data_IF_405270118718
#
_entry.id   IF_405270118718
#
_cell.length_a   1.000
_cell.length_b   1.000
_cell.length_c   1.000
_cell.angle_alpha   90.00
_cell.angle_beta   90.00
_cell.angle_gamma   90.00
#
_symmetry.space_group_name_H-M   'P 1'
#
loop_
_entity.id
_entity.type
_entity.pdbx_description
1 polymer ?
#
# COMPACT_ATOMS: atom_id res chain seq x y z
N UNK A 1 35.61 15.79 -55.02
CA UNK A 1 34.69 15.40 -54.34
C UNK A 1 34.46 13.63 -54.32
N UNK A 2 35.30 13.61 -53.00
CA UNK A 2 35.96 12.21 -52.91
C UNK A 2 35.92 11.96 -51.49
N UNK A 3 35.31 13.15 -50.50
CA UNK A 3 34.88 13.09 -48.73
C UNK A 3 34.25 12.97 -48.01
N UNK A 4 33.01 13.12 -48.43
CA UNK A 4 31.43 13.24 -47.88
C UNK A 4 30.98 11.82 -48.28
N UNK A 5 31.38 10.75 -48.91
CA UNK A 5 30.82 9.99 -49.08
C UNK A 5 31.29 8.54 -48.05
N UNK A 6 32.59 8.62 -47.61
CA UNK A 6 33.07 7.74 -46.44
C UNK A 6 32.81 7.88 -44.88
N UNK A 7 32.37 9.60 -44.67
CA UNK A 7 32.40 10.03 -43.48
C UNK A 7 30.37 9.77 -42.99
N UNK A 8 29.31 9.54 -44.09
CA UNK A 8 28.25 8.65 -44.26
C UNK A 8 28.47 7.28 -44.02
N UNK A 9 29.10 6.87 -44.41
CA UNK A 9 29.88 5.10 -44.70
C UNK A 9 29.76 4.76 -43.36
N UNK A 10 30.83 5.49 -42.58
CA UNK A 10 31.69 5.14 -41.51
C UNK A 10 30.34 5.56 -39.82
N UNK A 11 29.12 6.55 -40.08
CA UNK A 11 27.98 6.77 -39.32
C UNK A 11 27.19 5.53 -39.80
N UNK A 12 26.44 4.95 -40.78
CA UNK A 12 25.78 3.74 -40.96
C UNK A 12 26.62 2.88 -40.43
N UNK A 13 27.57 2.02 -40.27
CA UNK A 13 28.43 0.66 -40.18
C UNK A 13 28.40 1.06 -38.69
N UNK A 14 28.87 2.44 -37.81
CA UNK A 14 28.60 2.35 -36.84
C UNK A 14 27.30 2.01 -36.06
N UNK A 15 26.28 2.48 -36.32
CA UNK A 15 25.04 2.44 -36.54
C UNK A 15 24.46 1.11 -36.34
N UNK A 16 24.46 0.28 -37.63
CA UNK A 16 24.04 -1.14 -37.70
C UNK A 16 24.90 -1.63 -36.68
N UNK A 17 25.86 -1.21 -36.06
CA UNK A 17 27.23 -2.56 -34.71
C UNK A 17 26.23 -2.47 -34.08
N UNK A 18 25.92 -0.84 -33.39
CA UNK A 18 24.75 -0.46 -31.85
C UNK A 18 23.30 -0.94 -31.95
N UNK A 19 23.06 -1.49 -33.32
CA UNK A 19 21.98 -2.07 -33.67
C UNK A 19 21.63 -3.88 -32.86
N UNK A 20 23.25 -4.43 -34.19
CA UNK A 20 23.39 -5.50 -33.57
C UNK A 20 23.81 -5.96 -32.08
N UNK A 21 24.62 -5.08 -31.52
CA UNK A 21 24.87 -5.50 -30.37
C UNK A 21 23.63 -4.99 -29.28
N UNK A 22 22.73 -4.49 -29.29
CA UNK A 22 20.94 -4.61 -28.77
C UNK A 22 20.67 -5.65 -28.88
N UNK A 23 20.48 -6.25 -29.96
CA UNK A 23 20.11 -7.26 -30.56
C UNK A 23 20.88 -8.47 -29.94
N UNK A 24 21.87 -8.62 -29.79
CA UNK A 24 22.69 -9.63 -29.01
C UNK A 24 22.16 -9.83 -27.47
N UNK A 25 22.42 -8.35 -26.83
CA UNK A 25 21.82 -8.43 -25.11
C UNK A 25 20.23 -8.84 -25.27
N UNK A 26 19.38 -8.50 -26.20
CA UNK A 26 18.18 -8.80 -26.12
C UNK A 26 18.35 -10.49 -26.17
N UNK A 27 18.77 -11.07 -27.26
CA UNK A 27 18.58 -12.47 -27.24
C UNK A 27 19.47 -13.11 -26.36
N UNK A 28 20.49 -12.86 -25.84
CA UNK A 28 20.75 -13.47 -24.40
C UNK A 28 19.98 -13.22 -23.17
N UNK A 29 19.48 -11.86 -22.95
CA UNK A 29 18.55 -12.08 -22.17
C UNK A 29 16.97 -12.79 -22.23
N UNK A 30 16.72 -13.27 -23.97
CA UNK A 30 15.24 -14.20 -23.79
C UNK A 30 16.15 -15.67 -24.07
N UNK A 31 17.08 -16.14 -24.02
CA UNK A 31 17.68 -17.66 -23.68
C UNK A 31 17.96 -17.63 -22.49
N UNK A 32 18.43 -16.73 -21.72
CA UNK A 32 17.97 -17.18 -20.56
C UNK A 32 16.95 -17.41 -19.69
N UNK A 33 15.79 -16.63 -20.28
CA UNK A 33 14.72 -16.73 -19.61
C UNK A 33 13.91 -18.12 -20.02
N UNK A 34 14.58 -19.04 -21.21
CA UNK A 34 14.30 -20.25 -21.57
C UNK A 34 15.04 -21.61 -21.18
N UNK A 35 16.37 -21.46 -20.34
CA UNK A 35 16.94 -22.31 -19.88
C UNK A 35 16.21 -22.18 -18.34
N UNK A 36 15.73 -21.30 -17.65
CA UNK A 36 14.89 -21.47 -16.39
C UNK A 36 13.59 -22.69 -16.20
N UNK A 37 13.03 -22.71 -17.30
CA UNK A 37 12.14 -23.17 -17.72
C UNK A 37 12.21 -24.63 -18.16
N UNK A 38 13.02 -25.57 -18.32
CA UNK A 38 13.54 -26.61 -18.88
C UNK A 38 13.97 -28.25 -17.96
N UNK A 39 13.88 -27.83 -16.31
CA UNK A 39 14.57 -28.08 -15.50
C UNK A 39 13.52 -28.72 -14.33
N UNK A 40 12.49 -28.51 -15.15
CA UNK A 40 11.50 -29.38 -14.04
C UNK A 40 10.37 -30.47 -14.15
N UNK A 41 10.64 -31.35 -14.85
CA UNK A 41 10.13 -32.34 -15.63
C UNK A 41 9.95 -33.55 -14.52
N UNK A 42 8.39 -33.48 -14.22
CA UNK A 42 7.55 -34.95 -13.66
C UNK A 42 8.28 -34.77 -11.64
N UNK A 43 8.02 -34.47 -11.05
CA UNK A 43 7.17 -35.44 -9.79
C UNK A 43 5.63 -35.06 -9.70
N UNK A 44 5.36 -35.89 -9.96
CA UNK A 44 3.81 -36.13 -9.03
C UNK A 44 3.62 -36.18 -7.79
N UNK A 45 3.32 -35.56 -7.03
CA UNK A 45 3.09 -35.36 -5.57
C UNK A 45 1.61 -36.60 -5.14
N UNK A 46 2.21 -37.35 -5.29
CA UNK A 46 1.62 -38.27 -4.50
C UNK A 46 1.17 -37.76 -2.66
N UNK A 47 -0.10 -36.85 -2.41
CA UNK A 47 -0.23 -36.47 -0.98
C UNK A 47 -0.15 -37.62 -0.68
N UNK A 48 0.71 -38.21 0.37
CA UNK A 48 0.44 -38.50 1.76
C UNK A 48 0.05 -37.65 2.58
N UNK A 49 -1.29 -37.74 2.72
CA UNK A 49 -1.67 -36.55 3.93
C UNK A 49 -1.37 -37.40 5.29
N UNK A 50 0.33 -37.09 5.71
CA UNK A 50 0.66 -37.17 7.50
C UNK A 50 -0.19 -35.97 8.12
N UNK A 51 -1.16 -37.24 8.60
CA UNK A 51 -2.67 -35.81 9.58
C UNK A 51 -1.35 -35.50 11.03
N UNK A 52 -0.56 -34.51 10.62
CA UNK A 52 0.51 -33.64 11.76
C UNK A 52 -0.89 -32.97 12.82
N UNK A 53 -0.45 -33.42 13.74
CA UNK A 53 -1.90 -33.06 15.30
C UNK A 53 -2.16 -31.67 15.35
N UNK A 54 -4.00 -31.97 15.13
CA UNK A 54 -4.35 -30.60 14.84
C UNK A 54 -4.56 -29.73 16.33
N UNK A 55 -3.16 -29.16 16.08
CA UNK A 55 -3.52 -27.87 16.62
C UNK A 55 -4.47 -26.78 15.55
N UNK A 56 -5.25 -26.00 16.00
CA UNK A 56 -6.27 -25.08 15.58
C UNK A 56 -4.72 -23.89 15.19
N UNK A 57 -5.20 -23.49 13.86
CA UNK A 57 -4.34 -22.76 12.81
C UNK A 57 -4.40 -21.54 13.25
N UNK A 58 -3.35 -21.00 14.22
CA UNK A 58 -3.29 -19.51 14.66
C UNK A 58 -2.83 -18.44 13.51
N UNK A 59 -3.95 -17.28 13.34
CA UNK A 59 -3.35 -16.15 12.19
C UNK A 59 -1.47 -15.96 13.25
N UNK A 60 -0.85 -16.07 12.10
CA UNK A 60 0.69 -15.39 12.70
C UNK A 60 0.31 -13.67 12.93
N UNK A 61 1.09 -13.35 14.23
CA UNK A 61 1.38 -12.20 14.41
C UNK A 61 2.37 -11.06 13.63
N UNK A 62 2.91 -9.94 12.88
CA UNK A 62 3.97 -9.80 12.37
C UNK A 62 4.33 -8.66 13.37
N UNK A 63 5.46 -8.67 14.00
CA UNK A 63 6.09 -7.79 14.53
C UNK A 63 5.95 -6.23 14.40
N UNK A 64 5.31 -5.89 13.43
CA UNK A 64 5.15 -4.32 12.81
C UNK A 64 3.54 -4.39 13.16
N UNK A 65 2.74 -5.17 13.17
CA UNK A 65 1.65 -4.96 13.54
C UNK A 65 1.05 -5.19 14.79
N UNK A 66 1.85 -5.65 15.87
CA UNK A 66 1.69 -5.56 17.42
C UNK A 66 0.88 -4.01 18.04
N UNK A 67 0.51 -3.94 17.16
CA UNK A 67 -0.01 -2.03 17.94
C UNK A 67 -1.69 -1.77 17.87
N UNK A 68 -1.67 -2.07 18.98
CA UNK A 68 -3.51 -1.64 19.40
C UNK A 68 -3.28 0.01 19.80
N UNK A 69 -4.39 0.61 19.21
CA UNK A 69 -4.67 2.03 19.69
C UNK A 69 -6.34 1.83 19.89
N UNK A 70 -6.53 3.21 20.63
CA UNK A 70 -8.39 3.26 20.73
C UNK A 70 -8.51 4.52 19.82
N UNK A 71 -7.84 5.15 19.96
CA UNK A 71 -8.32 6.44 19.33
C UNK A 71 -7.48 6.64 17.52
N UNK A 72 -8.19 7.39 16.58
CA UNK A 72 -7.50 7.94 15.76
C UNK A 72 -7.16 9.64 15.85
N UNK A 73 -5.78 9.59 15.22
CA UNK A 73 -5.14 11.21 15.67
C UNK A 73 -5.97 11.83 14.75
N UNK A 74 -5.88 13.17 15.51
CA UNK A 74 -5.91 14.55 15.56
C UNK A 74 -8.27 14.73 15.38
N UNK A 75 -8.50 13.64 15.86
CA UNK A 75 -10.13 13.60 15.60
C UNK A 75 -10.98 14.65 16.20
N UNK A 76 -10.70 15.93 16.72
CA UNK A 76 -11.11 17.22 17.12
C UNK A 76 -10.91 17.99 16.32
N UNK A 77 -9.62 17.74 15.61
CA UNK A 77 -9.80 19.04 14.57
C UNK A 77 -10.47 18.39 13.22
N UNK A 78 -10.06 17.35 13.21
CA UNK A 78 -11.11 16.73 11.77
C UNK A 78 -12.45 17.00 11.80
N UNK A 79 -13.05 16.86 13.22
CA UNK A 79 -14.39 17.34 13.61
C UNK A 79 -15.09 18.50 13.08
N UNK A 80 -13.56 19.64 13.88
CA UNK A 80 -14.04 21.04 13.57
C UNK A 80 -13.84 21.14 12.04
N UNK A 81 -12.97 20.51 10.93
CA UNK A 81 -13.09 21.06 9.78
C UNK A 81 -13.92 19.97 8.59
N UNK A 82 -14.73 19.23 9.35
CA UNK A 82 -16.17 18.81 8.76
C UNK A 82 -16.90 19.62 9.20
N UNK A 83 -17.08 20.61 10.36
CA UNK A 83 -18.05 21.31 10.58
C UNK A 83 -17.97 22.57 10.15
N UNK A 84 -16.93 22.82 9.25
CA UNK A 84 -16.50 23.95 8.32
C UNK A 84 -16.38 23.69 6.90
N UNK A 85 -17.08 22.29 6.55
CA UNK A 85 -16.64 22.20 5.02
C UNK A 85 -15.56 21.92 4.17
N UNK A 86 -14.54 21.92 5.38
CA UNK A 86 -13.02 21.71 4.46
C UNK A 86 -12.78 20.78 4.41
N UNK A 87 -12.36 19.85 2.70
CA UNK A 87 -12.23 19.15 2.35
C UNK A 87 -13.40 18.57 1.44
N UNK A 88 -15.01 19.04 1.52
CA UNK A 88 -15.90 18.84 0.96
C UNK A 88 -15.96 18.83 -0.24
N UNK A 89 -15.93 17.85 -1.23
CA UNK A 89 -16.48 17.67 -2.87
C UNK A 89 -17.44 16.80 -3.05
N UNK A 90 -18.22 17.48 -4.08
CA UNK A 90 -19.40 16.63 -4.37
C UNK A 90 -19.43 16.72 -5.44
N UNK A 91 -18.56 16.14 -6.81
CA UNK A 91 -17.94 16.30 -7.78
C UNK A 91 -18.29 14.94 -8.59
N UNK A 92 -18.85 13.84 -7.30
CA UNK A 92 -18.79 12.34 -7.96
C UNK A 92 -20.54 12.16 -7.73
N UNK A 93 -21.22 11.93 -8.99
CA UNK A 93 -22.45 11.41 -8.75
C UNK A 93 -22.84 10.10 -8.33
N UNK A 94 -23.94 9.84 -7.97
CA UNK A 94 -24.39 8.50 -6.89
C UNK A 94 -23.78 7.25 -7.39
N UNK A 95 -23.09 6.45 -6.69
CA UNK A 95 -22.29 5.23 -7.10
C UNK A 95 -22.39 4.84 -5.42
N UNK A 96 -22.57 3.29 -5.49
CA UNK A 96 -22.69 2.35 -4.73
C UNK A 96 -20.65 2.48 -4.16
N UNK A 97 -20.80 2.82 -2.89
CA UNK A 97 -19.67 2.65 -2.46
C UNK A 97 -18.89 1.45 -1.80
N UNK A 98 -17.84 1.44 -2.37
CA UNK A 98 -16.79 0.65 -2.92
C UNK A 98 -15.86 0.94 -2.13
N UNK A 99 -14.84 -0.11 -1.21
CA UNK A 99 -13.95 0.18 -0.74
C UNK A 99 -12.67 -0.30 -1.98
N UNK A 100 -11.65 0.56 -2.44
CA UNK A 100 -10.50 0.81 -3.68
C UNK A 100 -9.37 0.23 -2.38
N UNK A 101 -8.93 0.54 -1.58
CA UNK A 101 -7.85 0.21 -0.57
C UNK A 101 -7.70 0.66 0.85
N UNK A 102 -6.92 -0.12 1.34
CA UNK A 102 -6.70 0.32 3.15
C UNK A 102 -4.81 0.23 2.98
N UNK A 103 -4.53 1.81 4.23
CA UNK A 103 -3.52 1.58 3.95
C UNK A 103 -3.10 1.77 5.65
N UNK A 104 -1.72 1.25 5.98
CA UNK A 104 -1.55 1.11 7.16
C UNK A 104 -0.42 2.18 7.75
N UNK A 105 -1.30 3.24 8.17
CA UNK A 105 0.31 4.09 8.98
C UNK A 105 0.77 3.85 10.80
N UNK A 106 1.77 4.88 10.83
CA UNK A 106 2.33 4.60 11.87
C UNK A 106 1.29 4.02 13.21
N UNK A 107 -0.21 4.90 13.66
CA UNK A 107 -0.85 5.41 13.99
C UNK A 107 -2.22 4.81 14.60
N UNK A 108 -2.81 4.74 12.69
CA UNK A 108 -4.17 4.80 12.06
C UNK A 108 -3.88 3.89 10.65
N UNK A 109 -4.86 3.62 10.05
CA UNK A 109 -5.46 2.79 9.22
C UNK A 109 -6.69 3.55 8.63
N UNK A 110 -5.63 4.12 7.26
CA UNK A 110 -6.81 4.74 6.27
C UNK A 110 -7.52 4.06 4.59
N UNK A 111 -8.78 4.27 5.03
CA UNK A 111 -9.09 3.10 4.08
C UNK A 111 -10.11 4.05 2.85
N UNK A 112 -9.99 3.95 1.40
CA UNK A 112 -9.75 5.17 0.40
C UNK A 112 -10.96 4.40 0.09
N UNK A 113 -12.21 5.17 -0.63
CA UNK A 113 -13.38 4.34 -0.71
C UNK A 113 -13.40 5.29 -1.97
N UNK A 114 -14.62 4.71 -3.06
CA UNK A 114 -14.99 5.73 -4.49
C UNK A 114 -15.84 6.91 -3.82
N UNK A 115 -16.57 7.09 -2.87
CA UNK A 115 -17.69 7.83 -2.25
C UNK A 115 -17.19 8.87 -2.18
N UNK A 116 -17.33 10.12 -2.72
CA UNK A 116 -16.73 11.47 -2.18
C UNK A 116 -18.44 11.76 -1.59
N UNK A 117 -19.78 11.81 -1.80
CA UNK A 117 -20.89 12.01 -1.09
C UNK A 117 -21.30 12.12 -0.11
N UNK A 118 -20.24 10.79 0.36
CA UNK A 118 -20.30 10.30 2.23
C UNK A 118 -19.51 11.41 3.09
N UNK A 119 -19.03 11.81 2.63
CA UNK A 119 -18.09 13.33 3.24
C UNK A 119 -19.03 13.43 5.11
N UNK A 120 -18.18 13.00 5.70
CA UNK A 120 -18.98 13.73 7.25
C UNK A 120 -19.93 12.48 7.94
N UNK A 121 -20.01 11.63 7.02
CA UNK A 121 -21.13 10.61 7.36
C UNK A 121 -20.55 9.55 8.17
N UNK A 122 -20.93 8.91 9.48
CA UNK A 122 -20.86 8.15 10.05
C UNK A 122 -20.44 6.55 9.59
N UNK A 123 -19.66 6.16 9.83
CA UNK A 123 -19.26 4.58 9.29
C UNK A 123 -18.73 3.94 10.07
N UNK A 124 -18.53 2.14 10.64
CA UNK A 124 -17.97 1.40 10.87
C UNK A 124 -16.95 0.76 10.40
N UNK A 125 -16.13 1.00 11.09
CA UNK A 125 -15.07 0.30 11.02
C UNK A 125 -14.75 -1.18 12.01
N UNK A 126 -14.76 -2.25 10.30
CA UNK A 126 -14.48 -3.56 10.16
C UNK A 126 -13.58 -4.62 10.83
N UNK A 127 -13.03 -5.11 11.63
CA UNK A 127 -11.70 -5.53 11.67
C UNK A 127 -11.51 -7.24 11.41
N UNK A 128 -10.85 -8.02 10.49
CA UNK A 128 -10.62 -9.38 10.16
C UNK A 128 -9.29 -9.53 10.01
N UNK A 129 -8.97 -10.95 10.96
CA UNK A 129 -7.95 -11.83 10.80
C UNK A 129 -7.38 -12.30 9.41
N UNK A 130 -6.87 -12.89 9.41
CA UNK A 130 -6.12 -13.98 8.37
C UNK A 130 -7.00 -14.70 7.61
N UNK A 131 -8.45 -15.58 8.25
CA UNK A 131 -9.18 -16.27 8.14
C UNK A 131 -10.60 -15.71 7.80
N UNK A 132 -10.44 -14.26 7.59
CA UNK A 132 -11.22 -13.43 7.39
C UNK A 132 -12.37 -13.73 8.16
N UNK A 133 -12.23 -13.77 9.22
CA UNK A 133 -13.10 -13.88 10.66
C UNK A 133 -13.06 -12.75 11.54
N UNK A 134 -14.37 -11.85 11.36
CA UNK A 134 -14.53 -10.64 12.49
C UNK A 134 -13.72 -10.74 13.56
N UNK A 135 -13.07 -9.82 14.33
CA UNK A 135 -12.48 -9.78 15.07
C UNK A 135 -13.58 -9.47 16.39
N UNK A 136 -13.70 -10.16 17.57
CA UNK A 136 -15.25 -9.54 18.20
C UNK A 136 -14.63 -8.24 19.38
N UNK A 137 -15.47 -7.75 19.58
CA UNK A 137 -15.23 -6.30 19.95
C UNK A 137 -14.41 -5.34 19.54
N UNK A 138 -13.88 -5.40 18.22
CA UNK A 138 -12.85 -4.33 17.96
C UNK A 138 -13.63 -2.82 16.87
N UNK A 139 -14.70 -3.28 16.46
CA UNK A 139 -15.62 -2.72 15.78
C UNK A 139 -15.23 -1.06 16.60
N UNK A 140 -14.96 -0.28 15.50
CA UNK A 140 -15.19 1.28 15.61
C UNK A 140 -15.47 2.28 14.56
N UNK A 141 -16.44 3.53 15.28
CA UNK A 141 -16.95 4.34 14.85
C UNK A 141 -16.11 5.47 14.56
N UNK A 142 -16.08 5.17 12.96
CA UNK A 142 -15.24 6.09 12.05
C UNK A 142 -16.28 7.24 11.69
N UNK A 143 -15.44 8.16 10.96
CA UNK A 143 -16.55 9.49 9.77
C UNK A 143 -15.77 9.29 8.52
N UNK A 144 -16.16 9.42 7.30
CA UNK A 144 -15.67 9.95 6.18
C UNK A 144 -14.84 11.22 6.23
N UNK A 145 -13.52 11.36 6.10
CA UNK A 145 -13.07 12.40 6.62
C UNK A 145 -11.40 12.22 6.38
N UNK A 146 -10.74 13.53 5.25
CA UNK A 146 -10.95 13.54 4.13
C UNK A 146 -11.70 13.18 3.29
N UNK A 147 -12.81 14.16 2.59
CA UNK A 147 -13.30 13.45 1.35
C UNK A 147 -13.83 12.09 1.46
N UNK A 148 -13.42 11.08 0.73
CA UNK A 148 -13.77 9.56 0.80
C UNK A 148 -12.89 8.53 1.45
N UNK A 149 -12.24 9.69 2.48
CA UNK A 149 -11.40 8.73 3.38
C UNK A 149 -11.91 8.43 4.51
N UNK A 150 -11.32 6.85 4.97
CA UNK A 150 -12.06 6.90 6.34
C UNK A 150 -11.12 6.81 7.00
N UNK A 151 -11.32 6.95 8.41
CA UNK A 151 -9.65 7.03 9.07
C UNK A 151 -9.82 5.76 10.85
N UNK A 152 -9.03 4.41 10.51
CA UNK A 152 -9.70 3.57 11.65
C UNK A 152 -8.31 3.41 12.29
N UNK A 153 -8.77 3.11 13.74
CA UNK A 153 -7.58 2.64 14.72
C UNK A 153 -6.65 1.42 14.68
N UNK A 154 -5.40 1.35 15.17
CA UNK A 154 -4.82 0.37 14.98
C UNK A 154 -5.46 -1.20 15.61
N UNK A 155 -5.28 -2.19 15.33
CA UNK A 155 -6.02 -3.41 15.56
C UNK A 155 -4.70 -4.66 15.61
N UNK A 156 -4.64 -5.52 16.47
CA UNK A 156 -3.51 -6.19 16.61
C UNK A 156 -4.16 -7.30 15.42
N UNK A 157 -3.12 -8.07 14.92
CA UNK A 157 -3.68 -9.13 14.09
C UNK A 157 -4.27 -8.94 13.02
N UNK A 158 -4.74 -7.92 12.54
CA UNK A 158 -5.52 -7.44 11.34
C UNK A 158 -5.11 -8.03 10.30
N UNK A 159 -5.65 -8.53 9.56
CA UNK A 159 -5.00 -8.93 7.52
C UNK A 159 -6.11 -7.79 6.87
N UNK A 160 -7.28 -7.73 6.65
CA UNK A 160 -8.80 -7.26 6.04
C UNK A 160 -9.46 -6.37 6.75
N UNK A 161 -10.00 -5.19 6.17
CA UNK A 161 -10.71 -4.18 6.68
C UNK A 161 -11.59 -4.57 5.77
N UNK A 162 -12.90 -3.99 6.59
CA UNK A 162 -14.23 -3.78 6.42
C UNK A 162 -14.89 -2.33 6.28
N UNK A 163 -15.73 -1.74 6.04
CA UNK A 163 -16.79 -0.66 6.40
C UNK A 163 -18.18 -1.46 6.68
N UNK A 164 -19.17 -1.13 7.59
CA UNK A 164 -20.13 -1.01 7.59
C UNK A 164 -21.23 0.41 8.03
N UNK A 165 -22.68 0.73 7.99
CA UNK A 165 -23.19 1.79 8.37
C UNK A 165 -24.02 2.27 9.58
N UNK A 166 -24.19 0.78 9.32
CA UNK A 166 -24.71 0.26 11.00
C UNK A 166 -24.01 -0.69 11.96
N UNK A 167 -24.23 -0.83 12.87
CA UNK A 167 -23.45 -2.21 13.66
C UNK A 167 -24.33 -3.37 13.58
N UNK A 168 -25.02 -3.61 13.66
CA UNK A 168 -25.92 -4.57 12.81
C UNK A 168 -26.06 -5.49 11.74
N UNK A 169 -25.11 -4.41 10.63
CA UNK A 169 -25.78 -4.31 9.26
C UNK A 169 -24.34 -5.05 8.31
N UNK A 170 -24.34 -5.91 7.46
CA UNK A 170 -23.68 -7.01 6.94
C UNK A 170 -22.87 -5.83 6.44
N UNK A 171 -21.49 -5.42 6.60
CA UNK A 171 -20.17 -4.99 6.13
C UNK A 171 -20.21 -5.36 4.55
N UNK A 172 -19.29 -4.45 4.14
CA UNK A 172 -19.32 -4.04 2.44
C UNK A 172 -17.72 -5.30 2.50
N UNK A 173 -17.85 -5.72 1.33
CA UNK A 173 -16.45 -6.65 0.35
C UNK A 173 -15.59 -6.22 1.37
N UNK A 174 -14.11 -6.98 2.14
CA UNK A 174 -13.12 -7.40 2.60
C UNK A 174 -11.94 -6.94 1.88
N UNK A 175 -11.13 -5.84 2.05
CA UNK A 175 -9.96 -5.23 1.59
C UNK A 175 -8.86 -5.60 2.79
N UNK A 176 -7.65 -6.07 1.92
CA UNK A 176 -6.62 -6.23 2.48
C UNK A 176 -5.64 -5.48 3.02
N UNK A 177 -5.48 -4.86 4.10
CA UNK A 177 -4.22 -4.49 4.54
C UNK A 177 -3.06 -4.60 3.22
N UNK A 178 -2.62 -2.73 2.61
CA UNK A 178 -1.39 -2.21 2.42
C UNK A 178 -0.60 -1.76 3.46
N UNK A 179 0.55 -2.28 3.83
CA UNK A 179 1.56 -1.48 4.43
C UNK A 179 2.54 -0.81 3.40
N UNK A 180 2.08 0.66 3.63
CA UNK A 180 3.07 1.79 2.95
C UNK A 180 4.04 1.55 4.24
N UNK A 181 5.14 0.61 3.53
CA UNK A 181 7.06 1.00 3.88
C UNK A 181 7.76 2.15 3.26
N UNK A 182 7.39 3.10 3.41
CA UNK A 182 8.33 4.72 3.23
C UNK A 182 9.52 4.23 3.57
N UNK A 183 10.32 3.13 2.84
CA UNK A 183 12.06 3.05 2.91
C UNK A 183 12.06 4.67 2.53
N UNK A 184 13.00 4.94 3.21
CA UNK A 184 13.53 6.51 3.24
C UNK A 184 14.75 5.90 3.07
N UNK A 185 15.50 5.91 2.11
CA UNK A 185 17.05 5.65 1.72
C UNK A 185 17.95 7.13 1.79
N UNK A 186 18.43 7.12 3.13
CA UNK A 186 19.10 8.24 3.34
C UNK A 186 20.40 8.03 2.65
N UNK A 187 20.75 8.26 1.43
CA UNK A 187 22.16 8.41 1.35
C UNK A 187 22.89 9.49 1.58
N UNK A 188 24.15 8.93 2.76
CA UNK A 188 24.86 9.91 3.11
C UNK A 188 25.92 9.71 2.29
N UNK A 189 26.72 10.60 1.87
CA UNK A 189 27.49 11.41 1.29
C UNK A 189 28.94 10.81 1.56
N UNK A 190 28.98 10.15 2.30
CA UNK A 190 30.29 8.71 2.19
C UNK A 190 30.19 7.31 1.37
N UNK A 191 29.12 6.91 0.41
CA UNK A 191 29.49 5.95 -0.42
C UNK A 191 29.14 4.69 0.67
N UNK A 192 28.37 4.48 1.40
CA UNK A 192 28.23 3.61 2.40
C UNK A 192 26.79 3.80 2.68
N UNK A 193 25.92 2.22 1.68
CA UNK A 193 24.77 1.88 1.96
C UNK A 193 24.47 1.06 3.29
N UNK A 194 23.96 1.93 4.21
CA UNK A 194 23.72 1.74 5.45
C UNK A 194 22.04 1.54 5.31
N UNK A 195 21.72 -0.37 5.16
CA UNK A 195 20.28 -0.72 5.52
C UNK A 195 20.12 -0.80 6.68
N UNK A 196 19.27 -0.16 7.58
CA UNK A 196 18.95 0.15 8.13
C UNK A 196 17.39 -0.12 8.88
N UNK A 197 16.76 -0.97 9.30
CA UNK A 197 15.74 -1.30 9.99
C UNK A 197 15.23 -0.01 10.55
N UNK A 198 15.30 1.16 10.88
CA UNK A 198 14.61 2.60 11.68
C UNK A 198 13.46 1.32 12.58
N UNK A 199 13.90 0.93 13.49
CA UNK A 199 13.19 1.23 14.61
C UNK A 199 13.57 1.63 15.40
N UNK A 200 12.71 3.03 15.99
CA UNK A 200 12.98 4.12 17.50
C UNK A 200 14.16 4.83 17.51
N UNK A 201 14.73 5.55 16.20
CA UNK A 201 15.39 6.65 16.89
C UNK A 201 15.14 8.11 15.86
N UNK A 202 13.99 8.39 16.02
CA UNK A 202 13.62 10.06 15.04
C UNK A 202 13.29 10.93 16.20
N UNK A 203 12.93 11.00 17.31
CA UNK A 203 12.97 11.46 18.41
C UNK A 203 13.86 12.55 18.99
N UNK A 204 14.79 12.64 18.73
CA UNK A 204 15.72 13.13 19.26
C UNK A 204 16.47 14.10 18.63
N UNK A 205 16.86 14.28 17.20
CA UNK A 205 17.76 15.34 16.47
C UNK A 205 17.21 15.98 15.39
N UNK A 206 16.17 15.89 15.06
CA UNK A 206 15.81 16.37 14.24
C UNK A 206 14.23 17.22 13.69
N UNK A 207 13.85 18.41 14.02
CA UNK A 207 13.00 19.37 13.54
C UNK A 207 12.99 19.69 12.04
N UNK A 208 12.02 18.72 11.92
CA UNK A 208 11.67 18.45 10.29
C UNK A 208 10.16 18.71 10.07
N UNK A 209 10.42 20.32 10.33
CA UNK A 209 9.39 21.09 9.45
C UNK A 209 9.16 21.12 8.17
N UNK A 210 8.62 19.89 7.62
CA UNK A 210 7.77 19.60 6.38
C UNK A 210 7.02 18.27 6.57
N UNK A 211 5.93 18.22 5.91
CA UNK A 211 4.73 18.65 5.86
C UNK A 211 4.49 16.42 5.80
N UNK A 212 4.00 15.84 7.05
CA UNK A 212 3.06 14.72 6.74
C UNK A 212 2.16 14.69 5.59
N UNK A 213 2.68 13.46 4.69
CA UNK A 213 0.99 13.51 3.65
C UNK A 213 0.03 13.26 4.15
N UNK A 214 -0.52 14.12 4.91
CA UNK A 214 -2.03 14.91 4.92
C UNK A 214 -2.08 15.35 3.46
N UNK A 215 -3.56 14.81 3.08
CA UNK A 215 -3.71 14.78 1.67
C UNK A 215 -4.04 16.52 2.31
N UNK A 216 -3.38 17.26 1.35
CA UNK A 216 -3.39 18.69 1.87
C UNK A 216 -4.45 19.33 1.52
N UNK A 217 -5.11 19.72 2.04
CA UNK A 217 -6.74 20.39 1.64
C UNK A 217 -6.42 22.07 1.25
N UNK A 218 -6.15 22.22 0.28
CA UNK A 218 -5.63 23.96 -0.25
C UNK A 218 -6.98 24.40 -0.05
N UNK A 219 -6.83 24.90 0.72
CA UNK A 219 -7.88 26.29 0.79
C UNK A 219 -7.93 27.00 -0.25
N UNK A 220 -8.77 27.20 -1.35
CA UNK A 220 -8.39 28.37 -2.23
C UNK A 220 -8.42 29.76 -1.30
N UNK A 221 -8.26 30.90 -2.04
CA UNK A 221 -9.26 32.86 -1.66
C UNK A 221 -10.37 32.92 -1.90
#
# INVERSE_FOLDING_TARGET
>A
MMMTCYRNGIKYMLLLFLIGLAALNTYSYWRDSLNGNTLNTSMHPEVTVEQSSTSPFQCPFESWNQLHSDTVPNENLHMEWIQNNISRRDNILESQIRLLSSFVYLDHISIITNSQRSYGQKVYCRYYNCLREEISNSSFQSIFFPMNVIRCPRRIGVKYMSISFDSEEISQEQIPLFIEFLKVTVRSFNNVDVFSDFKLKLQSTFHISAPIHEVSVCVGP
#
